data_IF_438422392239
#
_entry.id   IF_438422392239
#
_cell.length_a   1.000
_cell.length_b   1.000
_cell.length_c   1.000
_cell.angle_alpha   90.00
_cell.angle_beta   90.00
_cell.angle_gamma   90.00
#
_symmetry.space_group_name_H-M   'P 1'
#
loop_
_entity.id
_entity.type
_entity.pdbx_description
1 polymer ?
#
# COMPACT_ATOMS: atom_id res chain seq x y z
N UNK A 1 -0.30 19.78 3.73
CA UNK A 1 0.31 18.89 4.55
C UNK A 1 1.58 18.52 4.73
N UNK A 2 2.05 18.06 5.31
CA UNK A 2 3.53 17.57 4.89
C UNK A 2 3.83 15.99 5.17
N UNK A 3 4.73 15.52 4.10
CA UNK A 3 5.07 13.73 5.14
C UNK A 3 7.00 14.29 5.08
N UNK A 4 6.94 13.15 6.40
CA UNK A 4 8.62 13.07 6.46
C UNK A 4 9.12 11.55 6.56
N UNK A 5 10.20 11.31 6.28
CA UNK A 5 10.20 9.94 6.78
C UNK A 5 11.89 10.28 7.34
N UNK A 6 11.78 9.24 8.55
CA UNK A 6 12.58 8.68 9.49
C UNK A 6 13.82 7.70 8.76
N UNK A 7 14.65 7.60 9.84
CA UNK A 7 15.87 7.06 8.94
C UNK A 7 15.54 5.35 9.22
N UNK A 8 14.44 5.35 9.80
CA UNK A 8 14.19 3.74 9.56
C UNK A 8 13.07 3.68 9.01
N UNK A 9 12.69 4.44 7.50
CA UNK A 9 12.12 4.12 6.94
C UNK A 9 10.54 4.68 7.32
N UNK A 10 10.35 4.83 8.16
CA UNK A 10 8.52 5.35 8.61
C UNK A 10 8.46 6.77 8.17
N UNK A 11 7.65 6.78 7.23
CA UNK A 11 6.97 7.87 6.76
C UNK A 11 6.04 8.71 7.68
N UNK A 12 5.58 9.66 7.75
CA UNK A 12 4.50 10.35 9.12
C UNK A 12 3.67 11.24 7.86
N UNK A 13 2.71 11.27 8.01
CA UNK A 13 1.75 12.19 6.99
C UNK A 13 1.23 13.14 8.26
N UNK A 14 1.09 14.55 7.89
CA UNK A 14 0.47 15.60 8.39
C UNK A 14 -0.61 16.79 7.53
N UNK A 15 -1.18 17.29 8.31
CA UNK A 15 -2.11 17.84 7.81
C UNK A 15 -1.60 19.20 7.62
N UNK A 16 -2.71 20.36 7.18
CA UNK A 16 -1.46 21.48 6.91
C UNK A 16 -1.38 22.42 8.67
N UNK A 17 -1.87 22.16 9.41
CA UNK A 17 -2.25 22.48 10.71
C UNK A 17 -0.61 21.85 11.15
N UNK A 18 0.18 20.68 10.89
CA UNK A 18 1.03 20.11 11.36
C UNK A 18 0.44 18.57 12.18
N UNK A 19 -0.34 18.52 12.03
CA UNK A 19 -1.57 17.90 13.21
C UNK A 19 -1.37 16.10 12.35
N UNK A 20 -0.37 14.84 12.47
CA UNK A 20 -0.64 13.58 12.67
C UNK A 20 -1.75 13.26 11.87
N UNK A 21 -1.81 12.65 10.36
CA UNK A 21 -2.83 11.64 9.95
C UNK A 21 -2.67 10.34 9.58
N UNK A 22 -1.64 10.41 9.79
CA UNK A 22 -0.82 8.56 9.56
C UNK A 22 0.47 8.67 9.31
N UNK A 23 0.74 7.11 9.53
CA UNK A 23 1.82 6.96 8.96
C UNK A 23 2.04 5.66 8.28
N UNK A 24 3.09 5.46 7.55
CA UNK A 24 3.31 4.50 6.86
C UNK A 24 4.92 3.69 6.88
N UNK A 25 5.28 2.75 7.38
CA UNK A 25 6.64 1.88 6.99
C UNK A 25 6.96 0.46 6.16
N UNK A 26 7.62 0.60 5.58
CA UNK A 26 7.91 -0.61 4.60
C UNK A 26 9.03 -1.41 5.44
N UNK A 27 8.83 -2.96 5.87
CA UNK A 27 10.12 -3.68 6.50
C UNK A 27 11.06 -4.06 5.19
N UNK A 28 11.98 -5.02 5.91
CA UNK A 28 13.02 -5.31 4.76
C UNK A 28 12.67 -6.46 3.76
N UNK A 29 11.40 -6.75 3.98
CA UNK A 29 10.23 -7.76 3.41
C UNK A 29 10.03 -7.12 2.32
N UNK A 30 9.73 -6.25 2.43
CA UNK A 30 8.78 -5.19 0.86
C UNK A 30 7.49 -5.30 1.38
N UNK A 31 7.31 -5.44 3.00
CA UNK A 31 5.87 -5.13 3.69
C UNK A 31 5.36 -3.96 4.05
N UNK A 32 4.72 -2.83 3.56
CA UNK A 32 3.96 -1.70 3.75
C UNK A 32 3.21 -1.60 4.69
N UNK A 33 3.14 -1.29 6.16
CA UNK A 33 1.90 -1.00 7.29
C UNK A 33 1.41 0.30 7.30
N UNK A 34 0.07 0.82 6.88
CA UNK A 34 -0.22 1.72 7.11
C UNK A 34 -0.89 2.05 8.64
N UNK A 35 -0.73 2.92 8.97
CA UNK A 35 -1.53 3.37 10.45
C UNK A 35 -1.98 4.76 10.49
N UNK A 36 -3.50 5.03 11.41
CA UNK A 36 -3.76 6.14 11.47
C UNK A 36 -3.27 7.00 12.56
N UNK A 37 -3.57 7.97 12.70
CA UNK A 37 -2.47 9.27 13.65
C UNK A 37 -2.59 8.69 15.19
N UNK A 38 -3.24 7.67 15.71
CA UNK A 38 -3.21 6.88 16.96
C UNK A 38 -2.40 5.29 16.74
N UNK A 39 -1.91 5.32 15.37
CA UNK A 39 -0.78 3.84 15.39
C UNK A 39 -1.71 2.97 14.97
N UNK A 40 -2.67 2.51 14.94
CA UNK A 40 -3.57 2.01 14.87
C UNK A 40 -3.61 1.55 12.96
N UNK A 41 -3.13 0.11 13.38
CA UNK A 41 -2.88 -0.39 11.49
C UNK A 41 -4.34 -0.73 11.14
N UNK A 42 -4.32 -0.14 9.44
CA UNK A 42 -5.32 0.47 9.05
C UNK A 42 -5.48 -0.73 7.60
N UNK A 43 -3.94 -1.21 6.97
CA UNK A 43 -4.12 -2.08 6.30
C UNK A 43 -2.44 -2.10 5.73
N UNK A 44 -2.50 -3.61 5.14
CA UNK A 44 -0.75 -3.65 4.26
C UNK A 44 -0.92 -3.87 2.58
N UNK A 45 0.45 -3.45 2.68
CA UNK A 45 0.64 -3.82 0.84
C UNK A 45 2.22 -4.36 0.98
N UNK A 46 1.89 -5.14 0.01
CA UNK A 46 3.43 -6.52 -0.28
C UNK A 46 3.39 -6.45 -1.73
N UNK A 47 4.72 -6.08 -1.92
CA UNK A 47 5.03 -6.60 -3.02
C UNK A 47 5.69 -7.97 -3.25
N UNK A 48 5.16 -9.35 -4.15
CA UNK A 48 5.97 -10.04 -4.43
C UNK A 48 7.36 -10.17 -5.13
N UNK A 49 8.29 -11.30 -5.23
CA UNK A 49 9.17 -11.81 -6.20
C UNK A 49 8.68 -11.08 -7.87
N UNK A 50 7.58 -11.46 -8.11
CA UNK A 50 7.11 -11.29 -9.29
C UNK A 50 6.58 -10.60 -9.40
N UNK A 51 6.56 -9.61 -9.26
CA UNK A 51 5.89 -7.64 -8.58
C UNK A 51 4.16 -7.79 -8.81
N UNK A 52 3.98 -8.53 -7.84
CA UNK A 52 2.41 -9.15 -7.63
C UNK A 52 2.03 -8.11 -6.45
N UNK A 53 1.26 -6.91 -6.45
CA UNK A 53 0.86 -6.16 -5.49
C UNK A 53 -0.62 -6.82 -4.43
N UNK A 54 -0.63 -6.86 -3.68
CA UNK A 54 -1.61 -7.41 -2.71
C UNK A 54 -1.83 -5.99 -1.56
N UNK A 55 -3.19 -5.58 -1.74
CA UNK A 55 -3.36 -4.72 -0.48
C UNK A 55 -4.55 -5.99 0.47
N UNK A 56 -4.44 -5.87 1.74
CA UNK A 56 -4.90 -6.11 2.88
C UNK A 56 -5.58 -5.14 3.70
N UNK A 57 -6.60 -5.39 4.65
CA UNK A 57 -7.43 -4.77 5.52
C UNK A 57 -6.45 -5.02 6.83
N UNK A 58 -7.31 -4.17 7.72
CA UNK A 58 -6.39 -4.17 9.09
C UNK A 58 -6.33 -5.61 9.53
N UNK A 59 -7.39 -6.52 9.31
CA UNK A 59 -7.62 -7.56 10.00
C UNK A 59 -6.69 -8.85 8.64
N UNK A 60 -6.17 -8.18 7.89
CA UNK A 60 -5.12 -9.43 6.60
C UNK A 60 -6.43 -9.68 5.95
N UNK A 61 -7.45 -9.45 5.71
CA UNK A 61 -8.19 -9.81 4.41
C UNK A 61 -8.00 -9.34 2.90
N UNK A 62 -7.55 -10.33 2.47
CA UNK A 62 -7.67 -9.61 0.92
C UNK A 62 -8.44 -8.70 0.53
N UNK A 63 -7.96 -7.68 0.17
CA UNK A 63 -8.87 -6.48 -0.22
C UNK A 63 -9.12 -6.24 -2.04
N UNK A 64 -7.43 -6.75 -2.33
CA UNK A 64 -7.64 -6.65 -3.76
C UNK A 64 -6.02 -7.00 -4.27
N UNK A 65 -5.43 -6.99 -5.48
CA UNK A 65 -3.88 -7.48 -5.85
C UNK A 65 -4.19 -6.68 -7.66
N UNK A 66 -3.06 -6.35 -7.91
CA UNK A 66 -2.32 -5.96 -9.10
C UNK A 66 -1.51 -6.87 -9.73
N UNK A 67 -1.25 -7.07 -10.88
CA UNK A 67 -0.18 -7.69 -11.50
C UNK A 67 0.02 -6.64 -12.63
N UNK A 68 1.68 -6.19 -13.03
CA UNK A 68 1.55 -5.97 -14.58
C UNK A 68 2.31 -6.63 -15.37
N UNK A 69 2.02 -7.02 -16.41
CA UNK A 69 2.76 -7.92 -17.41
C UNK A 69 4.12 -7.32 -17.99
N UNK A 70 5.03 -8.15 -18.84
CA UNK A 70 6.02 -7.42 -19.46
C UNK A 70 5.61 -6.44 -20.80
N UNK A 71 4.67 -6.20 -20.73
CA UNK A 71 3.86 -5.41 -21.76
C UNK A 71 3.28 -4.11 -21.36
N UNK A 72 3.39 -3.87 -20.03
CA UNK A 72 2.90 -2.75 -19.20
C UNK A 72 1.70 -2.72 -18.86
N UNK A 73 1.35 -3.88 -19.36
CA UNK A 73 -0.68 -3.78 -18.59
C UNK A 73 -1.07 -4.18 -17.66
N UNK A 74 -1.26 -3.18 -16.57
CA UNK A 74 -1.71 -3.86 -15.02
C UNK A 74 -2.64 -4.70 -14.85
N UNK A 75 -3.17 -5.44 -14.38
CA UNK A 75 -4.77 -5.82 -14.05
C UNK A 75 -4.72 -6.07 -12.62
N UNK A 76 -5.98 -5.29 -12.50
CA UNK A 76 -6.04 -5.17 -11.12
C UNK A 76 -7.58 -6.39 -10.68
N UNK A 77 -7.74 -6.75 -9.44
CA UNK A 77 -8.67 -7.66 -9.14
C UNK A 77 -9.08 -7.86 -7.88
N UNK A 78 -10.20 -7.91 -7.61
CA UNK A 78 -10.82 -7.28 -5.99
C UNK A 78 -10.43 -8.66 -5.12
N UNK A 79 -10.83 -8.68 -3.68
CA UNK A 79 -10.75 -9.48 -2.74
C UNK A 79 -10.72 -11.19 -2.90
N UNK A 80 -12.44 -11.10 -4.12
CA UNK A 80 -12.45 -12.44 -4.25
C UNK A 80 -11.60 -13.19 -5.45
N UNK A 81 -11.11 -12.10 -5.92
CA UNK A 81 -9.82 -12.61 -7.36
C UNK A 81 -10.44 -12.60 -8.57
N UNK A 82 -11.77 -11.71 -8.48
CA UNK A 82 -12.49 -10.95 -9.75
C UNK A 82 -11.87 -9.64 -10.36
N UNK A 83 -11.84 -9.81 -11.87
CA UNK A 83 -11.33 -8.97 -12.31
C UNK A 83 -12.02 -7.68 -12.50
N UNK A 84 -11.49 -6.70 -11.77
CA UNK A 84 -12.34 -5.10 -11.56
C UNK A 84 -11.87 -4.09 -12.68
N UNK A 85 -11.02 -3.97 -13.40
CA UNK A 85 -9.81 -3.08 -14.48
C UNK A 85 -8.56 -3.70 -14.81
N UNK A 86 -8.56 -2.67 -15.61
CA UNK A 86 -6.85 -2.86 -16.22
C UNK A 86 -6.16 -1.41 -16.79
N UNK A 87 -4.99 -1.45 -16.61
CA UNK A 87 -4.29 -0.14 -16.94
C UNK A 87 -3.22 -0.58 -18.06
N UNK A 88 -2.95 -0.14 -19.08
CA UNK A 88 -2.22 -0.09 -19.77
C UNK A 88 -0.83 1.08 -19.29
N UNK A 89 0.24 1.04 -19.01
CA UNK A 89 0.63 2.48 -19.10
C UNK A 89 1.28 2.80 -20.77
N UNK A 90 0.94 3.56 -21.68
CA UNK A 90 1.25 4.27 -23.33
C UNK A 90 2.36 4.41 -23.09
#
# INVERSE_FOLDING_TARGET
GTETTDRNGKTTYRDASGHVTGSQQTDKYGKTTYRDCLGRTQGTKTVDRNGKITWRDASGRIQGTATTDRNGKTTYRDGSGRLIGTRKVQ
#
